data_IF_562717224182
#
_entry.id   IF_562717224182
#
_cell.length_a   1.000
_cell.length_b   1.000
_cell.length_c   1.000
_cell.angle_alpha   90.00
_cell.angle_beta   90.00
_cell.angle_gamma   90.00
#
_symmetry.space_group_name_H-M   'P 1'
#
loop_
_entity.id
_entity.type
_entity.pdbx_description
1 polymer ?
#
# COMPACT_ATOMS: atom_id res chain seq x y z
N UNK A 1 29.96 1.11 34.49
CA UNK A 1 28.87 1.93 34.52
C UNK A 1 28.44 1.64 32.79
N UNK A 2 27.88 0.42 32.43
CA UNK A 2 28.08 -0.08 30.91
C UNK A 2 26.85 -1.32 30.95
N UNK A 3 25.86 -1.88 31.30
CA UNK A 3 25.06 -2.45 31.00
C UNK A 3 23.61 -1.76 30.79
N UNK A 4 23.43 -0.73 31.21
CA UNK A 4 21.90 0.13 30.55
C UNK A 4 22.07 0.27 29.82
N UNK A 5 23.26 0.77 28.95
CA UNK A 5 23.29 1.14 27.17
C UNK A 5 22.98 0.34 26.37
N UNK A 6 23.41 -1.31 27.08
CA UNK A 6 23.24 -2.87 26.28
C UNK A 6 21.45 -2.61 26.06
N UNK A 7 21.01 -2.71 27.21
CA UNK A 7 19.54 -2.82 27.46
C UNK A 7 18.74 -2.33 26.58
N UNK A 8 19.00 -0.44 26.77
CA UNK A 8 18.28 0.61 26.69
C UNK A 8 18.49 0.20 25.06
N UNK A 9 19.75 0.01 24.33
CA UNK A 9 19.40 0.18 23.07
C UNK A 9 18.92 -0.90 22.30
N UNK A 10 18.57 -2.22 23.37
CA UNK A 10 17.56 -3.49 22.97
C UNK A 10 16.31 -3.15 22.72
N UNK A 11 16.20 -2.31 23.73
CA UNK A 11 14.60 -1.81 23.78
C UNK A 11 14.31 -1.02 22.94
N UNK A 12 15.36 -0.30 22.42
CA UNK A 12 14.67 0.55 21.48
C UNK A 12 14.16 -0.25 19.91
N UNK A 13 15.40 -1.09 19.82
CA UNK A 13 15.43 -1.65 18.65
C UNK A 13 14.10 -2.76 18.44
N UNK A 14 13.75 -3.09 19.34
CA UNK A 14 12.24 -3.66 19.88
C UNK A 14 11.19 -2.77 19.24
N UNK A 15 11.38 -1.68 19.79
CA UNK A 15 10.40 -0.79 20.05
C UNK A 15 10.49 -0.45 18.37
N UNK A 16 11.34 -0.16 17.30
CA UNK A 16 11.61 0.45 15.99
C UNK A 16 10.73 -0.83 15.37
N UNK A 17 11.04 -2.02 15.76
CA UNK A 17 10.90 -2.82 14.79
C UNK A 17 8.92 -3.40 14.98
N UNK A 18 8.58 -3.02 16.37
CA UNK A 18 7.45 -2.96 16.50
C UNK A 18 6.72 -1.95 15.56
N UNK A 19 7.00 -0.96 15.63
CA UNK A 19 6.54 0.27 14.77
C UNK A 19 6.43 -0.68 13.10
N UNK A 20 7.59 -1.00 12.72
CA UNK A 20 7.71 -1.24 11.61
C UNK A 20 7.17 -2.46 11.24
N UNK A 21 6.74 -3.56 11.92
CA UNK A 21 5.91 -4.75 12.37
C UNK A 21 4.70 -4.59 11.71
N UNK A 22 4.38 -3.13 12.86
CA UNK A 22 2.72 -2.72 12.35
C UNK A 22 1.91 -1.87 11.03
N UNK A 23 3.77 -1.02 10.95
CA UNK A 23 2.96 -0.40 9.46
C UNK A 23 3.24 -1.28 8.25
N UNK A 24 3.81 -2.43 8.40
CA UNK A 24 3.77 -3.47 6.88
C UNK A 24 2.45 -4.32 7.58
N UNK A 25 2.38 -4.79 8.57
CA UNK A 25 0.58 -5.42 8.58
C UNK A 25 -0.65 -4.69 8.30
N UNK A 26 -0.45 -3.60 8.49
CA UNK A 26 -1.64 -2.20 8.08
C UNK A 26 -1.17 -2.06 7.01
N UNK A 27 -0.61 -2.08 5.76
CA UNK A 27 -0.66 -1.70 4.28
C UNK A 27 -1.11 -3.36 3.56
N UNK A 28 -0.56 -4.57 4.19
CA UNK A 28 -0.50 -5.53 3.97
C UNK A 28 -2.54 -5.76 3.70
N UNK A 29 -3.28 -4.73 4.92
CA UNK A 29 -4.77 -5.03 4.94
C UNK A 29 -5.26 -4.51 4.15
N UNK A 30 -4.49 -3.02 3.76
CA UNK A 30 -5.15 -2.13 2.38
C UNK A 30 -5.02 -3.26 0.96
N UNK A 31 -3.61 -3.78 0.80
CA UNK A 31 -2.93 -4.18 -0.46
C UNK A 31 -4.53 -5.34 -0.63
N UNK A 32 -4.80 -6.37 0.42
CA UNK A 32 -5.44 -7.34 0.15
C UNK A 32 -6.65 -6.62 0.38
N UNK A 33 -7.56 -5.72 0.77
CA UNK A 33 -8.67 -4.84 0.27
C UNK A 33 -8.87 -4.43 -0.77
N UNK A 34 -7.52 -3.60 -1.37
CA UNK A 34 -7.49 -3.25 -2.98
C UNK A 34 -7.74 -4.05 -3.76
N UNK A 35 -7.15 -5.65 -3.60
CA UNK A 35 -7.16 -7.13 -4.11
C UNK A 35 -8.89 -7.49 -4.46
N UNK A 36 -9.61 -7.59 -3.02
CA UNK A 36 -11.15 -7.58 -3.44
C UNK A 36 -11.70 -6.61 -4.20
N UNK A 37 -11.49 -5.24 -3.99
CA UNK A 37 -11.87 -4.18 -5.35
C UNK A 37 -11.79 -4.04 -6.17
N UNK A 38 -10.47 -5.06 -6.81
CA UNK A 38 -10.28 -4.98 -8.41
C UNK A 38 -11.03 -6.43 -9.00
N UNK A 39 -10.87 -7.54 -8.26
CA UNK A 39 -11.81 -8.54 -8.38
C UNK A 39 -13.12 -8.43 -8.53
N UNK A 40 -13.99 -7.03 -7.75
CA UNK A 40 -15.71 -6.50 -7.91
C UNK A 40 -15.67 -6.40 -9.27
N UNK A 41 -14.54 -5.40 -9.77
CA UNK A 41 -14.50 -4.58 -11.03
C UNK A 41 -14.20 -5.72 -12.09
N UNK A 42 -13.14 -6.49 -11.95
CA UNK A 42 -13.39 -7.47 -12.98
C UNK A 42 -14.90 -8.35 -13.25
N UNK A 43 -15.11 -8.65 -12.29
CA UNK A 43 -16.49 -9.04 -12.43
C UNK A 43 -16.77 -8.07 -12.95
N UNK A 44 -17.87 -6.98 -12.83
CA UNK A 44 -18.85 -5.79 -12.74
C UNK A 44 -18.71 -5.72 -14.67
N UNK A 45 -17.12 -5.83 -14.97
CA UNK A 45 -16.71 -5.51 -16.16
C UNK A 45 -17.38 -6.55 -16.91
N UNK A 46 -16.74 -7.60 -16.87
CA UNK A 46 -17.05 -9.01 -17.15
C UNK A 46 -18.69 -9.03 -18.02
N UNK A 47 -19.43 -8.57 -16.89
CA UNK A 47 -21.02 -8.59 -16.42
C UNK A 47 -21.49 -7.93 -17.67
N UNK A 48 -21.08 -6.47 -18.14
CA UNK A 48 -21.02 -5.77 -18.65
C UNK A 48 -20.98 -6.54 -20.15
N UNK A 49 -19.76 -6.70 -20.18
CA UNK A 49 -19.09 -6.74 -21.70
C UNK A 49 -20.10 -8.32 -22.21
N UNK A 50 -20.39 -9.46 -21.46
CA UNK A 50 -21.40 -9.96 -21.70
C UNK A 50 -22.60 -9.68 -21.99
N UNK A 51 -23.35 -8.63 -21.40
CA UNK A 51 -24.38 -7.92 -21.76
C UNK A 51 -24.81 -7.16 -22.80
N UNK A 52 -23.25 -6.38 -22.84
CA UNK A 52 -23.50 -6.21 -24.40
C UNK A 52 -23.68 -6.42 -26.00
N UNK A 53 -22.69 -7.69 -25.50
CA UNK A 53 -22.37 -9.18 -26.33
C UNK A 53 -23.47 -9.40 -26.92
N UNK A 54 -24.34 -9.79 -25.90
CA UNK A 54 -25.96 -10.53 -25.97
C UNK A 54 -26.44 -9.52 -26.99
N UNK A 55 -26.81 -8.21 -26.73
CA UNK A 55 -27.40 -7.29 -27.64
C UNK A 55 -27.42 -6.37 -28.79
N UNK A 56 -25.57 -6.57 -28.82
CA UNK A 56 -25.37 -7.23 -30.43
C UNK A 56 -25.60 -8.33 -31.33
N UNK A 57 -25.81 -9.48 -30.28
CA UNK A 57 -26.21 -10.61 -30.95
C UNK A 57 -28.00 -10.63 -31.05
N UNK A 58 -29.21 -10.01 -31.04
CA UNK A 58 -30.36 -9.41 -31.33
C UNK A 58 -30.75 -10.42 -29.96
N UNK A 59 -29.67 -10.91 -28.92
CA UNK A 59 -30.74 -11.20 -27.63
C UNK A 59 -31.45 -10.33 -26.76
N UNK A 60 -31.52 -10.75 -25.95
CA UNK A 60 -32.80 -10.10 -24.81
C UNK A 60 -31.53 -8.91 -23.66
N UNK A 61 -31.70 -8.04 -23.76
CA UNK A 61 -31.57 -6.38 -23.60
C UNK A 61 -31.72 -5.53 -22.33
N UNK A 62 -31.37 -6.04 -20.66
CA UNK A 62 -31.84 -5.08 -19.92
C UNK A 62 -31.48 -3.95 -19.90
N UNK A 63 -31.34 -2.95 -20.65
CA UNK A 63 -31.35 -1.83 -20.37
C UNK A 63 -30.84 -1.23 -18.40
N UNK A 64 -31.94 -1.17 -17.73
CA UNK A 64 -31.76 -0.63 -16.04
C UNK A 64 -31.01 -2.16 -15.76
N UNK A 65 -30.10 -2.90 -16.27
CA UNK A 65 -29.23 -3.72 -15.65
C UNK A 65 -27.77 -3.41 -15.89
N UNK A 66 -28.26 -2.51 -17.46
CA UNK A 66 -26.42 -2.00 -18.03
C UNK A 66 -26.21 -0.89 -17.57
N UNK A 67 -27.18 0.25 -17.02
CA UNK A 67 -27.02 1.44 -16.22
C UNK A 67 -26.73 0.73 -14.48
N UNK A 68 -27.19 -0.05 -13.90
CA UNK A 68 -26.81 -0.40 -12.71
C UNK A 68 -25.11 -0.42 -12.60
N UNK A 69 -24.83 -1.57 -13.43
CA UNK A 69 -23.38 -2.25 -14.01
C UNK A 69 -22.41 -1.28 -14.18
N UNK A 70 -22.86 -0.06 -14.91
CA UNK A 70 -21.93 1.10 -15.15
C UNK A 70 -21.72 1.96 -14.27
N UNK A 71 -22.97 2.40 -13.19
CA UNK A 71 -22.87 2.83 -11.50
C UNK A 71 -21.63 1.87 -10.83
N UNK A 72 -21.91 0.84 -10.57
CA UNK A 72 -21.45 0.08 -10.13
C UNK A 72 -19.56 0.15 -10.30
N UNK A 73 -19.03 0.21 -11.96
CA UNK A 73 -17.79 0.46 -12.32
C UNK A 73 -17.63 1.58 -11.75
N UNK A 74 -18.14 2.71 -12.06
CA UNK A 74 -17.44 4.10 -11.54
C UNK A 74 -17.72 4.20 -9.65
N UNK A 75 -18.19 3.53 -8.91
CA UNK A 75 -17.85 3.58 -7.38
C UNK A 75 -16.90 2.49 -7.27
N UNK A 76 -16.51 1.49 -7.78
CA UNK A 76 -15.89 0.50 -7.44
C UNK A 76 -14.77 1.11 -8.15
N UNK A 77 -14.32 2.21 -9.10
CA UNK A 77 -12.95 2.49 -9.41
C UNK A 77 -12.76 3.52 -7.95
N UNK A 78 -13.79 4.62 -7.68
CA UNK A 78 -13.50 5.45 -7.03
C UNK A 78 -12.80 5.03 -5.23
N UNK A 79 -12.84 3.57 -4.83
CA UNK A 79 -13.11 2.95 -4.15
C UNK A 79 -11.33 2.21 -4.19
N UNK A 80 -10.98 1.93 -5.46
CA UNK A 80 -9.54 1.03 -5.73
C UNK A 80 -8.78 2.47 -6.18
N UNK A 81 -8.93 3.85 -6.13
CA UNK A 81 -7.81 4.92 -6.43
C UNK A 81 -7.69 5.75 -5.09
N UNK A 82 -8.83 5.52 -4.12
CA UNK A 82 -8.99 5.57 -2.82
C UNK A 82 -7.85 4.87 -2.03
N UNK A 83 -8.06 3.56 -2.09
CA UNK A 83 -7.12 2.61 -1.53
C UNK A 83 -5.59 2.36 -2.26
N UNK A 84 -5.60 3.11 -3.38
CA UNK A 84 -4.18 3.05 -3.87
C UNK A 84 -3.31 4.38 -3.58
N UNK A 85 -4.46 5.51 -3.29
CA UNK A 85 -3.91 6.58 -2.66
C UNK A 85 -3.40 6.45 -0.84
N UNK A 86 -3.81 5.82 -0.35
CA UNK A 86 -3.82 5.35 1.07
C UNK A 86 -2.22 4.58 1.27
N UNK A 87 -2.12 3.64 0.02
CA UNK A 87 -0.85 2.65 -0.10
C UNK A 87 0.26 3.59 -0.37
N UNK A 88 -0.06 4.14 -1.21
CA UNK A 88 0.82 5.39 -1.67
C UNK A 88 1.93 6.44 -0.63
N UNK A 89 0.42 6.67 0.04
CA UNK A 89 0.64 7.28 1.19
C UNK A 89 1.77 6.70 2.64
N UNK A 90 0.86 5.51 3.09
CA UNK A 90 1.78 4.49 3.74
C UNK A 90 3.23 4.11 3.33
N UNK A 91 3.43 4.13 2.15
CA UNK A 91 4.46 3.94 1.71
C UNK A 91 5.79 5.33 1.65
N UNK A 92 5.23 6.50 1.21
CA UNK A 92 5.98 7.67 1.24
C UNK A 92 5.97 8.16 3.11
N UNK A 93 5.02 7.77 3.88
CA UNK A 93 5.36 7.63 5.65
C UNK A 93 6.58 7.03 5.83
N UNK A 94 6.81 5.56 5.36
CA UNK A 94 7.35 4.63 6.16
C UNK A 94 8.60 4.82 5.29
N UNK A 95 9.13 5.58 4.16
CA UNK A 95 10.52 5.74 3.53
C UNK A 95 10.98 7.07 4.28
N UNK A 96 10.16 8.27 4.72
CA UNK A 96 10.53 8.91 5.53
C UNK A 96 11.19 9.48 7.03
N UNK A 97 10.23 8.04 7.37
CA UNK A 97 10.62 7.56 8.29
C UNK A 97 11.92 6.66 8.73
N UNK A 98 12.48 5.88 7.60
CA UNK A 98 13.90 5.44 7.41
C UNK A 98 15.30 6.51 7.03
N UNK A 99 14.74 7.65 6.12
CA UNK A 99 16.01 8.34 5.76
C UNK A 99 16.22 9.04 7.14
N UNK A 100 15.42 9.10 8.03
CA UNK A 100 16.55 9.74 9.35
C UNK A 100 17.55 9.58 10.36
N UNK A 101 17.97 7.96 9.84
CA UNK A 101 18.51 7.17 10.69
C UNK A 101 20.23 6.74 9.86
N UNK A 102 20.55 7.49 8.66
CA UNK A 102 21.90 7.88 8.04
C UNK A 102 22.61 8.66 8.15
N UNK A 103 22.27 9.74 8.69
CA UNK A 103 23.37 10.54 9.23
C UNK A 103 24.01 11.02 10.31
N UNK A 104 25.23 10.08 10.16
CA UNK A 104 26.35 10.28 11.10
C UNK A 104 27.42 10.62 10.75
N UNK A 105 27.96 12.25 11.07
CA UNK A 105 29.33 12.32 10.32
C UNK A 105 30.33 11.67 10.19
N UNK A 106 31.09 11.68 9.43
CA UNK A 106 32.30 11.13 9.09
C UNK A 106 33.37 11.71 9.26
N UNK A 107 33.93 11.20 10.91
CA UNK A 107 35.16 11.88 11.56
C UNK A 107 36.56 12.08 10.34
N UNK A 108 37.31 13.13 10.15
CA UNK A 108 38.16 13.27 9.17
C UNK A 108 39.58 12.43 9.97
N UNK A 109 39.83 11.83 9.04
CA UNK A 109 41.11 10.97 9.64
C UNK A 109 42.01 11.87 10.28
N UNK A 110 42.71 10.77 11.09
CA UNK A 110 43.49 11.25 12.02
C UNK A 110 45.00 10.87 11.54
N UNK A 111 45.85 12.21 11.15
CA UNK A 111 47.70 12.08 10.31
C UNK A 111 48.16 11.27 10.91
N UNK A 112 48.42 10.33 10.18
CA UNK A 112 49.64 9.14 10.41
C UNK A 112 51.07 10.03 10.86
N UNK A 113 51.70 10.50 11.70
CA UNK A 113 53.02 10.63 11.89
C UNK A 113 53.88 9.21 11.77
N UNK A 114 54.99 9.18 11.05
CA UNK A 114 56.43 8.85 11.13
C UNK A 114 56.71 9.33 10.37
N UNK A 115 58.43 8.88 10.90
CA UNK A 115 59.63 8.88 11.86
C UNK A 115 60.58 10.01 12.02
#
# INVERSE_FOLDING_TARGET
MTKSTLFDRLNQELADFGKKAQAALDEGKLQIELLRYRRKQDNAARDLGLLVHRRERGGDFEQRRMDALLLRLDDLGKEISRLEGQIAEARSQRAASGAGAQGAPAEPGVPTAAP
#
